data_IF_716560405506
#
_entry.id   IF_716560405506
#
_cell.length_a   1.000
_cell.length_b   1.000
_cell.length_c   1.000
_cell.angle_alpha   90.00
_cell.angle_beta   90.00
_cell.angle_gamma   90.00
#
_symmetry.space_group_name_H-M   'P 1'
#
loop_
_entity.id
_entity.type
_entity.pdbx_description
1 polymer ?
#
# COMPACT_ATOMS: atom_id res chain seq x y z
N UNK A 1 10.39 -1.05 -6.50
CA UNK A 1 8.96 0.24 -5.80
C UNK A 1 10.26 1.41 -6.11
N UNK A 2 11.50 1.15 -5.26
CA UNK A 2 12.80 2.14 -5.80
C UNK A 2 13.33 2.47 -6.98
N UNK A 3 13.16 1.44 -7.51
CA UNK A 3 13.08 2.00 -9.39
C UNK A 3 12.36 2.78 -9.83
N UNK A 4 10.72 2.82 -9.62
CA UNK A 4 9.88 3.21 -9.87
C UNK A 4 9.95 4.68 -9.01
N UNK A 5 10.49 4.80 -7.93
CA UNK A 5 10.11 6.14 -7.17
C UNK A 5 12.05 6.96 -7.59
N UNK A 6 12.50 6.46 -8.25
CA UNK A 6 13.33 7.13 -9.05
C UNK A 6 13.18 8.03 -10.19
N UNK A 7 11.88 7.80 -10.99
CA UNK A 7 11.74 8.29 -12.21
C UNK A 7 10.93 9.27 -11.97
N UNK A 8 10.67 10.62 -12.66
CA UNK A 8 9.95 11.58 -12.86
C UNK A 8 8.54 10.97 -12.96
N UNK A 9 7.45 11.03 -12.46
CA UNK A 9 6.08 10.56 -12.64
C UNK A 9 5.09 12.15 -12.94
N UNK A 10 4.78 11.90 -14.09
CA UNK A 10 4.16 13.37 -15.01
C UNK A 10 2.98 13.87 -13.40
N UNK A 11 2.97 15.32 -13.36
CA UNK A 11 1.83 15.88 -12.61
C UNK A 11 0.63 15.06 -12.65
N UNK A 12 0.01 14.97 -14.08
CA UNK A 12 -1.05 14.56 -14.60
C UNK A 12 -1.46 13.00 -14.26
N UNK A 13 -0.85 11.90 -13.68
CA UNK A 13 -0.56 10.87 -13.49
C UNK A 13 -0.27 10.07 -12.18
N UNK A 14 -1.58 9.10 -11.36
CA UNK A 14 -1.36 8.69 -10.23
C UNK A 14 -0.81 7.26 -10.70
N UNK A 15 -0.28 7.14 -9.47
CA UNK A 15 1.08 6.23 -9.81
C UNK A 15 0.91 5.37 -8.19
N UNK A 16 0.15 4.05 -8.67
CA UNK A 16 -0.32 2.86 -6.79
C UNK A 16 0.74 1.77 -7.71
N UNK A 17 1.49 1.42 -6.39
CA UNK A 17 1.53 0.07 -6.17
C UNK A 17 1.23 -0.83 -4.99
N UNK A 18 0.38 -1.90 -5.64
CA UNK A 18 0.22 -2.71 -4.44
C UNK A 18 0.94 -4.56 -4.54
N UNK A 19 2.09 -4.51 -3.80
CA UNK A 19 2.14 -5.42 -3.24
C UNK A 19 2.01 -6.52 -3.10
N UNK A 20 2.45 -7.76 -2.54
CA UNK A 20 1.86 -8.43 -1.86
C UNK A 20 2.32 -8.50 0.14
N UNK A 21 1.43 -8.81 0.69
CA UNK A 21 1.40 -8.48 2.09
C UNK A 21 2.86 -8.68 2.57
N UNK A 22 3.55 -9.94 2.45
CA UNK A 22 4.60 -10.46 2.71
C UNK A 22 6.19 -8.85 2.22
N UNK A 23 5.59 -8.64 1.44
CA UNK A 23 6.38 -7.23 0.97
C UNK A 23 6.05 -6.02 1.35
N UNK A 24 4.81 -5.42 1.95
CA UNK A 24 4.19 -4.24 2.27
C UNK A 24 5.27 -3.54 2.94
N UNK A 25 5.90 -3.74 3.86
CA UNK A 25 6.74 -2.92 4.82
C UNK A 25 7.79 -2.65 4.23
N UNK A 26 8.88 -3.32 3.01
CA UNK A 26 9.83 -3.76 2.54
C UNK A 26 9.36 -2.36 1.36
N UNK A 27 8.54 -2.61 0.46
CA UNK A 27 7.67 -1.28 -0.45
C UNK A 27 7.61 0.26 0.09
N UNK A 28 6.92 -0.09 1.62
CA UNK A 28 6.69 1.17 2.06
C UNK A 28 8.21 1.85 2.30
N UNK A 29 9.07 1.23 2.76
CA UNK A 29 10.71 1.46 3.12
C UNK A 29 11.39 1.70 2.03
N UNK A 30 11.05 1.07 0.79
CA UNK A 30 11.82 1.21 -0.40
C UNK A 30 10.97 2.48 -1.44
N UNK A 31 10.05 3.22 -0.81
CA UNK A 31 9.63 4.26 -1.54
C UNK A 31 10.03 5.58 -0.88
N UNK A 32 10.89 6.51 -2.38
CA UNK A 32 11.59 7.68 -1.72
C UNK A 32 10.79 8.89 -2.47
N UNK A 33 9.57 8.88 -3.09
CA UNK A 33 8.67 9.58 -3.93
C UNK A 33 7.42 9.85 -3.38
N UNK A 34 7.05 10.85 -3.11
CA UNK A 34 5.84 11.14 -2.12
C UNK A 34 4.81 11.31 -3.50
N UNK A 35 4.60 11.14 -4.99
CA UNK A 35 4.63 11.20 -6.29
C UNK A 35 4.07 9.59 -6.34
N UNK A 36 4.52 8.38 -5.29
CA UNK A 36 4.13 7.30 -5.56
C UNK A 36 3.70 7.04 -4.41
N UNK A 37 2.47 6.42 -4.17
CA UNK A 37 1.51 5.55 -3.37
C UNK A 37 1.97 4.21 -3.35
N UNK A 38 2.14 3.61 -2.41
CA UNK A 38 2.13 2.53 -1.79
C UNK A 38 0.21 1.85 -1.55
N UNK A 39 0.29 0.54 -1.73
CA UNK A 39 -1.37 -0.04 -1.52
C UNK A 39 -1.55 -1.45 -1.35
N UNK A 40 -2.15 -1.79 -0.75
CA UNK A 40 -2.35 -3.27 -0.60
C UNK A 40 -3.02 -3.89 -0.91
N UNK A 41 -3.35 -5.09 -1.36
CA UNK A 41 -3.94 -5.48 -2.17
C UNK A 41 -5.58 -6.43 -1.53
N UNK A 42 -5.84 -6.47 -0.73
CA UNK A 42 -6.88 -6.98 -0.11
C UNK A 42 -7.17 -6.20 1.29
N UNK A 43 -8.14 -5.90 1.82
CA UNK A 43 -9.20 -5.75 3.36
C UNK A 43 -9.85 -7.13 3.44
N UNK A 44 -9.83 -7.23 4.75
CA UNK A 44 -11.09 -7.72 5.31
C UNK A 44 -12.31 -7.07 5.85
N UNK A 45 -13.50 -7.44 5.48
CA UNK A 45 -14.89 -6.43 5.56
C UNK A 45 -15.07 -5.70 6.79
N UNK A 46 -14.21 -6.74 8.09
CA UNK A 46 -14.85 -6.08 9.31
C UNK A 46 -13.25 -5.61 9.60
N UNK A 47 -13.27 -4.48 11.21
CA UNK A 47 -12.10 -4.24 11.46
C UNK A 47 -11.11 -4.80 11.94
N UNK A 48 -10.77 -4.34 13.16
CA UNK A 48 -9.90 -5.48 13.87
C UNK A 48 -10.74 -6.37 14.79
N UNK A 49 -10.11 -7.97 14.38
CA UNK A 49 -10.60 -8.96 15.46
C UNK A 49 -9.96 -10.22 15.09
N UNK A 50 -11.21 -10.98 15.63
CA UNK A 50 -10.27 -12.02 15.81
C UNK A 50 -10.32 -13.09 13.93
N UNK A 51 -10.25 -12.57 13.16
CA UNK A 51 -9.62 -12.92 11.61
C UNK A 51 -8.29 -13.11 11.30
N UNK A 52 -8.08 -14.54 11.86
CA UNK A 52 -6.74 -15.26 11.57
C UNK A 52 -6.24 -15.01 9.78
N UNK A 53 -4.93 -14.29 9.90
CA UNK A 53 -5.19 -14.71 8.16
C UNK A 53 -5.26 -12.87 7.73
N UNK A 54 -6.12 -12.21 8.43
CA UNK A 54 -6.81 -11.00 7.43
C UNK A 54 -6.23 -10.10 7.83
N UNK A 55 -6.28 -8.65 7.22
CA UNK A 55 -5.33 -7.48 7.45
C UNK A 55 -7.16 -6.80 7.40
N UNK A 56 -7.39 -5.68 8.38
CA UNK A 56 -8.09 -4.83 8.41
C UNK A 56 -7.62 -3.14 7.68
N UNK A 57 -8.34 -2.51 7.65
CA UNK A 57 -8.11 -0.78 7.03
C UNK A 57 -7.42 0.03 8.11
N UNK A 58 -7.90 -0.53 9.56
CA UNK A 58 -7.10 0.34 10.60
C UNK A 58 -5.50 -0.28 10.49
N UNK A 59 -5.10 -1.47 10.22
CA UNK A 59 -4.02 -1.69 10.20
C UNK A 59 -3.36 -0.93 8.75
N UNK A 60 -3.80 -1.04 7.78
CA UNK A 60 -3.17 0.21 7.27
C UNK A 60 -3.40 1.36 6.85
N UNK A 61 -3.80 2.16 7.81
CA UNK A 61 -3.58 3.12 8.14
C UNK A 61 -2.70 3.30 8.91
N UNK A 62 -2.71 2.89 10.17
CA UNK A 62 -1.84 2.55 11.17
C UNK A 62 -0.03 2.46 10.30
N UNK A 63 0.32 1.91 8.93
CA UNK A 63 1.29 1.79 8.60
C UNK A 63 1.47 3.17 7.49
N UNK A 64 0.62 3.86 7.30
CA UNK A 64 0.42 5.01 6.61
C UNK A 64 -0.34 4.83 5.41
N UNK A 65 -0.98 3.73 4.86
CA UNK A 65 -1.53 3.82 3.63
C UNK A 65 -2.57 4.48 3.69
N UNK A 66 -3.00 4.69 2.18
CA UNK A 66 -4.33 5.65 1.76
C UNK A 66 -5.34 4.61 0.94
N UNK A 67 -4.57 3.34 0.28
CA UNK A 67 -5.26 2.71 -0.66
C UNK A 67 -5.28 1.05 -0.73
N UNK A 68 -6.13 0.44 -0.84
CA UNK A 68 -6.40 -0.87 -1.15
C UNK A 68 -6.73 -0.92 -2.33
N UNK A 69 -6.20 -2.65 -2.82
CA UNK A 69 -7.58 -3.13 -4.11
C UNK A 69 -8.61 -3.95 -3.58
N UNK A 70 -10.04 -3.68 -4.05
CA UNK A 70 -11.44 -4.48 -3.46
C UNK A 70 -11.93 -4.62 -4.66
N UNK A 71 -12.36 -5.83 -4.98
CA UNK A 71 -13.26 -6.50 -5.80
C UNK A 71 -13.75 -7.88 -5.39
#
# INVERSE_FOLDING_TARGET
VAAIASHKIPESVDVVVAPSFVHLSTAIAANTSKCLKIAAQNVYLEGNGAWTGETSVEMLLDMGLSHVIIG
#
